data_IF_309164920609
#
_entry.id   IF_309164920609
#
_cell.length_a   1.000
_cell.length_b   1.000
_cell.length_c   1.000
_cell.angle_alpha   90.00
_cell.angle_beta   90.00
_cell.angle_gamma   90.00
#
_symmetry.space_group_name_H-M   'P 1'
#
loop_
_entity.id
_entity.type
_entity.pdbx_description
1 polymer ?
#
# COMPACT_ATOMS: atom_id res chain seq x y z
N UNK A 1 -10.70 4.98 -12.83
CA UNK A 1 -10.85 4.43 -11.61
C UNK A 1 -11.28 5.38 -10.40
N UNK A 2 -12.21 4.71 -9.63
CA UNK A 2 -13.22 5.71 -8.66
C UNK A 2 -12.06 5.29 -7.43
N UNK A 3 -11.87 6.63 -6.73
CA UNK A 3 -10.90 5.76 -5.41
C UNK A 3 -12.26 6.39 -4.43
N UNK A 4 -12.29 5.10 -4.27
CA UNK A 4 -13.38 5.82 -3.10
C UNK A 4 -13.68 5.82 -1.64
N UNK A 5 -13.28 6.94 -1.61
CA UNK A 5 -12.50 7.53 -0.19
C UNK A 5 -14.48 7.37 0.48
N UNK A 6 -14.64 6.49 1.43
CA UNK A 6 -15.25 5.81 2.10
C UNK A 6 -15.22 7.15 3.68
N UNK A 7 -15.94 8.00 3.78
CA UNK A 7 -16.05 8.82 5.32
C UNK A 7 -17.34 8.34 5.86
N UNK A 8 -16.33 8.04 6.79
CA UNK A 8 -16.87 7.79 8.27
C UNK A 8 -18.26 6.86 8.76
N UNK A 9 -18.75 6.31 7.83
CA UNK A 9 -20.25 5.23 8.35
C UNK A 9 -20.28 4.59 7.66
N UNK A 10 -20.58 4.13 6.45
CA UNK A 10 -20.47 3.26 5.48
C UNK A 10 -20.16 2.11 5.35
N UNK A 11 -19.08 2.01 5.75
CA UNK A 11 -17.66 0.59 5.77
C UNK A 11 -18.01 -0.23 4.33
N UNK A 12 -17.56 -1.11 4.31
CA UNK A 12 -17.84 -2.02 2.95
C UNK A 12 -19.27 -2.46 2.55
N UNK A 13 -20.23 -2.26 2.91
CA UNK A 13 -21.57 -2.62 3.06
C UNK A 13 -22.15 -2.97 1.59
N UNK A 14 -22.11 -1.47 0.92
CA UNK A 14 -22.17 -1.28 -0.48
C UNK A 14 -21.58 -1.92 -1.02
N UNK A 15 -20.26 -2.41 -1.22
CA UNK A 15 -19.48 -3.35 -1.56
C UNK A 15 -20.45 -4.99 -1.98
N UNK A 16 -19.68 -5.16 -0.54
CA UNK A 16 -20.88 -6.37 -0.27
C UNK A 16 -22.43 -6.72 -1.12
N UNK A 17 -23.59 -5.33 -0.97
CA UNK A 17 -24.71 -5.45 -1.52
C UNK A 17 -24.28 -5.65 -2.93
N UNK A 18 -23.03 -4.68 -3.66
CA UNK A 18 -23.24 -4.79 -5.12
C UNK A 18 -22.45 -6.11 -5.39
N UNK A 19 -21.62 -6.90 -4.63
CA UNK A 19 -21.15 -8.26 -4.56
C UNK A 19 -22.36 -9.00 -5.29
N UNK A 20 -23.36 -9.03 -4.00
CA UNK A 20 -24.76 -9.76 -3.91
C UNK A 20 -25.71 -9.72 -4.50
N UNK A 21 -25.96 -8.47 -5.61
CA UNK A 21 -26.55 -8.00 -6.55
C UNK A 21 -26.49 -7.79 -7.69
N UNK A 22 -25.32 -8.00 -8.19
CA UNK A 22 -24.28 -7.60 -9.47
C UNK A 22 -24.09 -9.18 -9.52
N UNK A 23 -23.45 -9.15 -11.33
CA UNK A 23 -22.33 -10.00 -11.91
C UNK A 23 -20.97 -9.37 -11.73
N UNK A 24 -20.76 -8.40 -11.08
CA UNK A 24 -19.50 -7.62 -10.93
C UNK A 24 -18.61 -8.25 -10.00
N UNK A 25 -17.57 -8.52 -11.12
CA UNK A 25 -16.41 -9.54 -10.53
C UNK A 25 -15.86 -8.97 -9.03
N UNK A 26 -15.25 -10.08 -8.26
CA UNK A 26 -14.56 -9.15 -6.73
C UNK A 26 -13.77 -8.62 -6.92
N UNK A 27 -12.69 -8.87 -7.84
CA UNK A 27 -11.62 -8.31 -8.07
C UNK A 27 -11.44 -7.10 -8.28
N UNK A 28 -12.77 -6.51 -9.03
CA UNK A 28 -12.94 -4.63 -9.37
C UNK A 28 -12.81 -4.08 -8.09
N UNK A 29 -13.44 -4.38 -7.49
CA UNK A 29 -13.10 -3.51 -6.13
C UNK A 29 -11.96 -3.58 -4.99
N UNK A 30 -11.35 -2.50 -4.52
CA UNK A 30 -10.29 -2.49 -4.51
C UNK A 30 -10.40 -1.18 -3.49
N UNK A 31 -10.82 -1.15 -2.47
CA UNK A 31 -11.16 0.01 -1.27
C UNK A 31 -10.20 -0.37 -0.74
N UNK A 32 -9.38 1.39 -0.89
CA UNK A 32 -8.40 1.61 0.19
C UNK A 32 -8.39 2.34 1.60
N UNK A 33 -7.25 2.81 1.99
CA UNK A 33 -7.63 3.18 3.59
C UNK A 33 -8.15 2.25 4.63
N UNK A 34 -8.09 1.07 4.33
CA UNK A 34 -9.08 0.09 5.08
C UNK A 34 -8.45 -0.18 6.25
N UNK A 35 -7.70 0.08 6.64
CA UNK A 35 -7.01 0.34 8.15
C UNK A 35 -7.30 1.53 8.72
N UNK A 36 -7.84 2.68 8.68
CA UNK A 36 -8.54 3.88 8.98
C UNK A 36 -8.84 3.56 10.01
N UNK A 37 -9.54 2.47 10.74
CA UNK A 37 -10.50 1.97 11.69
C UNK A 37 -10.74 0.51 11.51
N UNK A 38 -10.49 0.24 13.02
CA UNK A 38 -11.04 -1.45 13.18
C UNK A 38 -11.72 -1.76 12.90
N UNK A 39 -13.20 -1.30 12.85
CA UNK A 39 -14.16 -1.73 11.99
C UNK A 39 -13.79 -1.98 10.20
N UNK A 40 -13.64 -1.19 9.83
CA UNK A 40 -13.44 -1.27 8.17
C UNK A 40 -12.42 -1.78 8.19
N UNK A 41 -11.33 -2.28 8.97
CA UNK A 41 -10.36 -3.38 8.75
C UNK A 41 -10.70 -4.67 8.61
N UNK A 42 -11.64 -5.04 9.47
CA UNK A 42 -11.80 -6.11 10.07
C UNK A 42 -13.14 -6.85 8.45
N UNK A 43 -14.08 -5.81 7.81
CA UNK A 43 -14.76 -5.61 6.60
C UNK A 43 -13.97 -5.81 4.90
N UNK A 44 -12.63 -5.30 5.29
CA UNK A 44 -11.40 -5.41 4.25
C UNK A 44 -11.12 -7.10 4.85
N UNK A 45 -10.79 -7.47 5.92
CA UNK A 45 -10.81 -8.83 6.03
C UNK A 45 -11.61 -10.05 5.29
N UNK A 46 -12.99 -9.62 5.98
CA UNK A 46 -14.01 -10.78 4.71
C UNK A 46 -14.06 -10.74 3.68
N UNK A 47 -13.77 -9.31 3.31
CA UNK A 47 -13.41 -9.12 1.64
C UNK A 47 -12.29 -10.06 0.73
N UNK A 48 -11.13 -9.84 1.89
CA UNK A 48 -9.97 -10.77 1.44
C UNK A 48 -10.13 -12.60 1.61
N UNK A 49 -11.15 -12.55 2.96
CA UNK A 49 -11.59 -14.41 2.43
C UNK A 49 -12.79 -14.48 1.24
N UNK A 50 -12.74 -13.80 1.18
CA UNK A 50 -13.82 -13.82 -0.18
C UNK A 50 -12.90 -13.60 -1.81
N UNK A 51 -11.89 -13.71 -1.67
CA UNK A 51 -10.64 -13.67 -3.01
C UNK A 51 -10.67 -11.76 -3.49
N UNK A 52 -10.79 -10.60 -2.30
CA UNK A 52 -10.88 -10.01 -3.09
C UNK A 52 -9.87 -8.74 -2.98
N UNK A 53 -9.37 -7.46 -3.50
CA UNK A 53 -8.20 -6.84 -2.69
C UNK A 53 -8.41 -5.67 -1.87
N UNK A 54 -7.67 -5.14 -1.25
CA UNK A 54 -7.88 -4.07 -0.34
C UNK A 54 -6.81 -3.52 -0.04
N UNK A 55 -6.46 -2.13 0.02
CA UNK A 55 -5.31 -1.49 0.19
C UNK A 55 -5.11 -0.90 1.67
N UNK A 56 -4.04 -1.17 2.33
CA UNK A 56 -3.88 -0.45 3.44
C UNK A 56 -2.93 1.04 3.06
N UNK A 57 -2.73 1.45 3.77
CA UNK A 57 -2.45 3.21 3.69
C UNK A 57 -1.26 3.33 4.65
N UNK A 58 -0.44 3.90 4.66
CA UNK A 58 0.65 4.35 5.52
C UNK A 58 0.72 5.95 5.99
N UNK A 59 1.12 5.64 7.42
CA UNK A 59 1.05 7.23 8.19
C UNK A 59 -0.69 7.66 8.61
N UNK A 60 -2.12 6.68 8.46
CA UNK A 60 -3.15 7.50 8.36
C UNK A 60 -3.61 6.24 10.08
N UNK A 61 -3.03 5.75 10.21
CA UNK A 61 -3.56 5.53 11.68
C UNK A 61 -2.03 5.06 12.83
N UNK A 62 -1.88 5.37 13.83
CA UNK A 62 -0.83 5.11 14.42
C UNK A 62 -0.98 3.27 15.03
N UNK A 63 -2.07 3.30 15.41
CA UNK A 63 -2.83 2.10 16.07
C UNK A 63 -2.57 0.61 14.55
N UNK A 64 -3.09 1.24 13.39
CA UNK A 64 -3.30 -0.01 12.65
C UNK A 64 -2.46 0.75 11.80
N UNK A 65 -1.00 0.38 11.85
CA UNK A 65 0.10 0.18 11.11
C UNK A 65 -0.02 -0.69 9.51
N UNK A 66 0.18 -0.66 8.79
CA UNK A 66 0.05 -1.65 7.40
C UNK A 66 0.63 -2.81 7.52
N UNK A 67 1.92 -2.91 8.57
CA UNK A 67 2.75 -4.39 8.77
C UNK A 67 2.02 -4.67 9.79
N UNK A 68 1.32 -4.03 10.82
CA UNK A 68 0.78 -4.63 12.16
C UNK A 68 -0.55 -5.57 11.40
N UNK A 69 -1.19 -4.48 10.81
CA UNK A 69 -2.77 -5.60 9.97
C UNK A 69 -2.16 -6.52 9.01
N UNK A 70 -1.36 -6.81 8.59
CA UNK A 70 -0.83 -7.69 7.79
C UNK A 70 -0.37 -9.21 8.58
N UNK A 71 0.15 -8.73 10.12
CA UNK A 71 0.48 -10.23 10.81
C UNK A 71 -0.46 -10.35 11.69
N UNK A 72 -1.60 -8.94 12.22
CA UNK A 72 -3.06 -9.84 12.42
C UNK A 72 -3.94 -10.55 11.56
N UNK A 73 -3.88 -10.33 10.37
CA UNK A 73 -4.60 -11.24 9.00
C UNK A 73 -4.03 -12.09 9.22
N UNK A 74 -2.64 -12.59 9.07
CA UNK A 74 -1.45 -14.07 9.40
C UNK A 74 -1.96 -14.72 10.38
N UNK A 75 -2.17 -13.88 11.32
CA UNK A 75 -2.47 -14.57 12.84
C UNK A 75 -3.94 -15.49 12.61
N UNK A 76 -4.57 -14.90 12.14
CA UNK A 76 -6.35 -15.16 11.94
C UNK A 76 -6.42 -15.96 10.63
N UNK A 77 -5.42 -16.39 9.68
CA UNK A 77 -5.54 -17.29 8.74
C UNK A 77 -6.16 -16.90 7.53
N UNK A 78 -6.52 -15.34 7.99
CA UNK A 78 -6.64 -14.43 6.95
C UNK A 78 -5.58 -13.99 5.22
N UNK A 79 -6.03 -14.59 4.07
CA UNK A 79 -5.18 -14.79 3.07
C UNK A 79 -4.50 -13.07 2.43
N UNK A 80 -3.51 -13.31 2.60
CA UNK A 80 -2.88 -11.86 2.36
C UNK A 80 -2.14 -11.15 1.16
N UNK A 81 -2.50 -12.62 0.12
CA UNK A 81 -1.68 -12.24 -1.26
C UNK A 81 -2.71 -11.10 -1.78
N UNK A 82 -3.85 -10.66 -1.89
CA UNK A 82 -4.80 -8.99 -2.12
C UNK A 82 -4.58 -8.06 -1.62
N UNK A 83 -3.37 -8.10 -0.49
CA UNK A 83 -3.34 -6.74 0.29
C UNK A 83 -2.29 -6.11 -0.51
N UNK A 84 -2.55 -4.99 -0.79
CA UNK A 84 -1.09 -3.92 -1.18
C UNK A 84 -1.01 -2.62 0.08
N UNK A 85 -0.14 -1.91 -0.59
CA UNK A 85 0.40 -1.03 0.48
C UNK A 85 0.33 0.26 -0.50
N UNK A 86 -0.32 1.48 0.05
CA UNK A 86 0.17 2.96 -0.60
C UNK A 86 0.93 3.76 0.50
N UNK A 87 1.28 4.65 -0.12
CA UNK A 87 1.88 6.15 0.82
C UNK A 87 0.37 7.05 0.64
N UNK A 88 -0.44 6.90 -0.04
CA UNK A 88 -1.40 7.76 -0.41
C UNK A 88 -0.43 9.51 -0.38
N UNK A 89 0.50 9.23 -1.18
CA UNK A 89 1.42 10.15 -1.43
C UNK A 89 1.06 11.41 -2.37
N UNK A 90 1.15 12.47 -1.53
CA UNK A 90 0.85 13.77 -2.18
C UNK A 90 -1.00 14.23 -2.11
N UNK A 91 -1.42 12.98 -1.46
CA UNK A 91 -2.70 13.31 -0.90
C UNK A 91 -3.01 14.42 0.61
N UNK A 92 -4.14 14.91 0.28
CA UNK A 92 -4.33 15.85 1.75
C UNK A 92 -5.22 15.00 2.97
N UNK A 93 -4.74 15.39 3.70
CA UNK A 93 -5.12 14.39 5.52
C UNK A 93 -5.64 15.59 6.10
N UNK A 94 -6.67 15.73 6.69
CA UNK A 94 -6.95 16.65 7.81
C UNK A 94 -7.49 15.83 9.38
N UNK A 95 -6.70 16.35 10.39
CA UNK A 95 -7.22 15.84 11.45
C UNK A 95 -8.08 17.30 12.29
N UNK A 96 -9.05 16.28 13.10
CA UNK A 96 -10.09 17.36 13.33
C UNK A 96 -10.65 17.48 15.54
N UNK A 97 -10.28 18.34 16.41
CA UNK A 97 -10.96 18.17 16.77
C UNK A 97 -12.28 17.54 17.62
N UNK A 98 -12.39 17.43 18.55
CA UNK A 98 -13.97 16.15 19.18
C UNK A 98 -14.83 17.01 19.11
N UNK A 99 -14.85 18.63 18.89
CA UNK A 99 -15.98 19.41 18.63
C UNK A 99 -16.48 19.40 16.92
N UNK A 100 -15.57 18.87 16.26
CA UNK A 100 -15.72 18.39 14.59
C UNK A 100 -14.93 20.16 13.90
N UNK A 101 -14.07 20.70 14.53
CA UNK A 101 -13.61 21.82 14.44
C UNK A 101 -12.03 21.42 13.74
N UNK A 102 -11.61 21.79 12.58
CA UNK A 102 -10.22 21.66 11.73
C UNK A 102 -9.23 21.99 12.85
N UNK A 103 -8.67 20.29 13.16
CA UNK A 103 -7.13 21.05 13.72
C UNK A 103 -5.89 21.12 13.39
N UNK A 104 -5.61 20.16 11.87
CA UNK A 104 -4.45 20.27 10.97
C UNK A 104 -4.90 19.78 9.81
N UNK A 105 -4.17 20.04 8.67
CA UNK A 105 -4.44 19.66 7.68
C UNK A 105 -2.72 19.70 7.22
N UNK A 106 -2.21 18.32 6.25
CA UNK A 106 -1.09 17.90 5.87
C UNK A 106 -1.60 17.01 4.66
N UNK A 107 -0.12 16.84 3.92
CA UNK A 107 0.45 16.07 2.85
C UNK A 107 0.81 15.16 3.05
N UNK A 108 0.13 14.27 2.52
CA UNK A 108 0.94 12.74 2.57
C UNK A 108 2.67 12.30 2.13
N UNK A 109 3.43 11.85 2.59
CA UNK A 109 4.34 11.45 2.15
C UNK A 109 5.06 10.54 1.22
N UNK A 110 5.31 10.62 -0.07
CA UNK A 110 5.91 9.02 -0.81
C UNK A 110 6.55 8.43 0.26
N UNK A 111 7.67 9.20 1.27
CA UNK A 111 8.70 8.37 1.96
C UNK A 111 7.94 7.45 2.59
N UNK A 112 6.97 7.53 3.10
CA UNK A 112 6.10 6.68 4.06
C UNK A 112 5.89 5.47 3.75
N UNK A 113 6.02 4.55 2.54
CA UNK A 113 5.91 3.44 1.56
C UNK A 113 7.37 3.12 2.26
N UNK A 114 8.41 3.49 2.14
CA UNK A 114 9.85 3.40 3.00
C UNK A 114 9.78 3.29 4.07
N UNK A 115 9.29 4.50 4.67
CA UNK A 115 9.40 4.21 6.05
C UNK A 115 8.33 3.15 6.93
N UNK A 116 7.13 2.75 6.40
CA UNK A 116 6.70 1.24 6.37
C UNK A 116 7.18 0.27 6.04
N UNK A 117 7.68 0.31 5.42
CA UNK A 117 9.20 -1.30 5.02
C UNK A 117 10.16 -1.68 5.71
N UNK A 118 10.85 -0.28 5.74
CA UNK A 118 11.89 -0.34 7.45
C UNK A 118 11.07 -0.81 8.64
N UNK A 119 10.14 -0.01 9.07
CA UNK A 119 9.26 -0.71 10.40
C UNK A 119 8.62 -1.95 9.82
N UNK A 120 8.32 -2.39 8.69
CA UNK A 120 8.28 -3.81 8.64
C UNK A 120 9.09 -4.37 9.03
N UNK A 121 10.17 -4.54 9.02
CA UNK A 121 11.80 -5.81 8.51
C UNK A 121 12.10 -5.30 10.37
N UNK A 122 12.59 -3.64 10.73
CA UNK A 122 13.12 -3.53 11.65
C UNK A 122 12.29 -3.27 13.34
N UNK A 123 11.06 -3.41 13.24
CA UNK A 123 10.09 -3.17 14.23
C UNK A 123 9.33 -4.18 14.60
N UNK A 124 9.07 -5.14 13.54
CA UNK A 124 7.86 -5.95 12.92
C UNK A 124 9.12 -7.39 13.03
N UNK A 125 10.02 -7.19 12.94
CA UNK A 125 10.92 -8.74 12.48
C UNK A 125 10.13 -9.46 11.44
N UNK A 126 10.18 -8.99 10.78
CA UNK A 126 9.72 -9.14 9.17
C UNK A 126 10.35 -9.13 8.13
N UNK A 127 10.64 -10.30 7.36
CA UNK A 127 11.54 -10.73 6.61
C UNK A 127 11.36 -9.72 5.43
N UNK A 128 12.52 -9.72 4.95
CA UNK A 128 12.35 -8.12 3.57
C UNK A 128 11.73 -9.00 2.38
N UNK A 129 12.18 -10.27 2.40
CA UNK A 129 11.28 -11.05 1.17
C UNK A 129 10.02 -11.48 1.42
N UNK A 130 9.31 -10.97 2.35
CA UNK A 130 7.84 -11.51 2.78
C UNK A 130 7.22 -10.20 3.07
N UNK A 131 7.88 -9.03 3.42
CA UNK A 131 7.43 -7.43 3.23
C UNK A 131 7.45 -7.32 1.88
N UNK A 132 8.27 -7.08 0.72
CA UNK A 132 8.24 -6.86 -0.17
C UNK A 132 7.10 -6.67 -1.23
N UNK A 133 6.63 -8.38 -1.27
CA UNK A 133 5.51 -8.45 -2.28
C UNK A 133 4.42 -7.31 -1.73
N UNK A 134 3.49 -7.24 -1.39
CA UNK A 134 3.06 -5.88 -0.50
C UNK A 134 3.01 -4.44 -1.45
N UNK A 135 4.07 -4.34 -1.45
CA UNK A 135 4.14 -2.88 -2.01
C UNK A 135 4.92 -3.53 -3.78
N UNK A 136 5.01 -4.46 -4.37
CA UNK A 136 6.03 -4.79 -5.48
C UNK A 136 4.83 -5.83 -5.88
N UNK A 137 4.75 -7.45 -5.92
CA UNK A 137 3.97 -8.13 -6.95
C UNK A 137 2.73 -8.36 -6.28
N UNK A 138 1.97 -8.00 -5.22
CA UNK A 138 0.83 -7.88 -5.25
C UNK A 138 0.26 -6.45 -5.76
N UNK A 139 1.19 -5.22 -5.69
CA UNK A 139 1.12 -4.00 -6.43
C UNK A 139 0.45 -4.74 -8.16
N UNK A 140 1.46 -5.28 -9.08
CA UNK A 140 1.32 -5.77 -9.69
C UNK A 140 0.58 -6.43 -10.40
N UNK A 141 0.29 -7.79 -9.47
CA UNK A 141 -0.75 -8.35 -9.91
C UNK A 141 -2.41 -7.98 -9.77
N UNK A 142 -2.23 -6.18 -8.78
CA UNK A 142 -3.76 -5.97 -8.91
C UNK A 142 -3.78 -4.76 -9.83
N UNK A 143 -2.79 -4.31 -10.60
CA UNK A 143 -2.88 -3.17 -11.49
C UNK A 143 -3.06 -4.56 -12.51
N UNK A 144 -2.75 -5.57 -13.23
CA UNK A 144 -3.07 -6.91 -14.31
C UNK A 144 -1.45 -6.23 -15.00
N UNK A 145 -0.33 -5.81 -14.07
CA UNK A 145 0.88 -5.93 -15.19
C UNK A 145 2.11 -6.80 -14.60
N UNK A 146 1.60 -8.29 -14.10
CA UNK A 146 2.13 -9.11 -13.82
C UNK A 146 3.28 -9.40 -15.03
N UNK A 147 4.49 -10.01 -14.78
CA UNK A 147 5.47 -10.29 -15.60
C UNK A 147 5.90 -9.37 -16.06
N UNK A 148 5.56 -7.74 -16.19
CA UNK A 148 6.23 -6.84 -16.54
C UNK A 148 6.65 -5.52 -15.21
N UNK A 149 6.08 -5.98 -14.17
CA UNK A 149 6.40 -5.13 -13.17
C UNK A 149 6.14 -5.93 -11.68
N UNK A 150 6.91 -5.63 -10.46
CA UNK A 150 7.15 -6.25 -9.25
C UNK A 150 7.65 -7.69 -9.19
N UNK A 151 8.42 -7.41 -10.05
CA UNK A 151 9.62 -9.25 -9.15
C UNK A 151 10.50 -9.11 -10.88
N UNK A 152 11.66 -9.65 -10.31
CA UNK A 152 13.11 -9.24 -10.92
C UNK A 152 12.76 -10.51 -11.77
N UNK A 153 12.58 -10.71 -13.36
CA UNK A 153 12.67 -11.94 -14.13
C UNK A 153 13.10 -11.09 -15.72
N UNK A 154 13.23 -12.62 -16.25
CA UNK A 154 13.60 -12.20 -18.06
C UNK A 154 12.29 -11.71 -18.64
N UNK A 155 12.38 -10.68 -19.11
CA UNK A 155 11.55 -10.19 -20.12
C UNK A 155 10.64 -8.61 -19.08
N UNK A 156 11.00 -8.86 -17.93
CA UNK A 156 10.19 -7.67 -16.99
C UNK A 156 11.04 -6.57 -17.38
N UNK A 157 10.15 -5.46 -16.74
CA UNK A 157 11.20 -3.82 -16.69
C UNK A 157 11.85 -3.50 -15.61
N UNK A 158 13.39 -3.29 -16.06
CA UNK A 158 14.39 -2.66 -15.33
C UNK A 158 14.12 -1.59 -14.43
N UNK A 159 13.19 -2.13 -13.58
CA UNK A 159 12.91 -0.85 -12.34
C UNK A 159 13.22 -1.66 -10.92
N UNK A 160 14.83 -0.84 -10.47
CA UNK A 160 15.35 -2.11 -9.49
C UNK A 160 15.63 -1.04 -8.43
N UNK A 161 15.60 -1.13 -7.13
CA UNK A 161 16.15 -0.43 -5.88
C UNK A 161 17.44 -1.19 -5.46
N UNK A 162 18.56 -0.93 -5.10
CA UNK A 162 19.31 -1.40 -4.85
C UNK A 162 19.82 -0.76 -3.54
N UNK A 163 20.22 -1.67 -2.75
CA UNK A 163 20.04 -0.99 -1.13
C UNK A 163 21.54 -1.77 -0.48
N UNK A 164 21.93 -1.14 0.43
CA UNK A 164 23.47 -2.34 1.69
C UNK A 164 22.47 -3.11 2.25
N UNK A 165 23.09 -3.60 3.23
CA UNK A 165 22.63 -4.22 4.24
C UNK A 165 21.92 -3.78 5.84
N UNK A 166 22.26 -2.45 5.13
CA UNK A 166 21.53 -1.80 6.28
C UNK A 166 19.69 -1.33 5.96
N UNK A 167 19.75 -1.38 4.71
CA UNK A 167 18.40 -1.23 3.81
C UNK A 167 18.53 0.35 3.30
N UNK A 168 19.60 1.05 3.21
CA UNK A 168 19.97 2.80 2.67
C UNK A 168 19.96 1.84 1.33
N UNK A 169 19.58 3.29 0.24
CA UNK A 169 19.35 2.94 -1.20
C UNK A 169 20.57 3.72 -1.65
N UNK A 170 21.58 2.71 -2.16
CA UNK A 170 22.69 2.73 -3.05
C UNK A 170 22.04 3.32 -4.19
N UNK A 171 21.35 2.69 -5.08
CA UNK A 171 21.17 3.15 -6.66
C UNK A 171 19.52 2.81 -7.06
N UNK A 172 19.34 3.80 -7.87
CA UNK A 172 17.75 3.64 -8.37
C UNK A 172 17.78 3.49 -9.91
N UNK A 173 17.25 2.08 -10.84
CA UNK A 173 17.25 2.26 -12.12
C UNK A 173 15.38 2.32 -12.24
N UNK A 174 14.98 2.66 -13.37
CA UNK A 174 13.71 3.00 -13.48
C UNK A 174 14.02 2.77 -15.47
N UNK A 175 13.24 1.46 -15.91
CA UNK A 175 13.19 1.36 -17.43
C UNK A 175 14.36 1.04 -17.51
N UNK A 176 15.45 0.26 -16.96
CA UNK A 176 16.62 -0.18 -17.50
C UNK A 176 17.32 1.68 -17.25
N UNK A 177 17.24 2.61 -16.66
CA UNK A 177 17.85 3.92 -16.55
C UNK A 177 17.96 3.98 -15.67
N UNK A 178 19.53 4.65 -15.20
CA UNK A 178 20.27 4.81 -13.69
C UNK A 178 19.57 6.32 -13.19
N UNK A 179 18.84 6.25 -12.15
CA UNK A 179 18.65 7.88 -12.22
C UNK A 179 19.42 8.46 -10.55
N UNK A 180 19.53 7.26 -9.79
CA UNK A 180 20.03 7.24 -8.52
C UNK A 180 21.58 6.44 -8.65
N UNK A 181 23.00 7.02 -8.32
CA UNK A 181 23.91 5.72 -8.13
C UNK A 181 24.81 5.99 -6.76
N UNK A 182 25.12 5.47 -6.34
CA UNK A 182 25.82 5.74 -4.71
C UNK A 182 25.19 6.85 -4.27
N UNK A 183 23.94 7.05 -3.78
CA UNK A 183 23.37 7.63 -2.73
C UNK A 183 23.27 9.17 -3.87
N UNK A 184 23.71 9.19 -5.03
CA UNK A 184 23.44 10.37 -6.00
C UNK A 184 22.67 10.46 -6.90
N UNK A 185 21.93 11.54 -6.74
CA UNK A 185 21.12 11.57 -7.94
C UNK A 185 21.74 12.02 -9.42
N UNK A 186 21.34 11.45 -10.51
CA UNK A 186 21.96 11.43 -11.56
C UNK A 186 21.01 11.72 -13.04
N UNK A 187 19.58 11.64 -12.62
CA UNK A 187 18.71 12.34 -12.89
C UNK A 187 17.46 12.74 -12.66
N UNK A 188 17.44 13.97 -12.74
CA UNK A 188 16.15 14.53 -11.87
C UNK A 188 14.64 14.38 -12.53
N UNK A 189 13.74 14.29 -12.12
CA UNK A 189 12.37 14.29 -13.05
C UNK A 189 11.67 15.89 -13.18
N UNK A 190 10.80 15.77 -13.66
CA UNK A 190 10.11 16.92 -14.95
C UNK A 190 9.86 17.86 -13.64
N UNK A 191 9.53 17.71 -12.80
CA UNK A 191 9.08 18.88 -11.42
C UNK A 191 10.24 19.18 -10.24
N UNK A 192 11.50 18.32 -10.39
CA UNK A 192 12.72 18.24 -8.88
C UNK A 192 13.45 19.31 -9.97
N UNK A 193 13.99 20.37 -8.75
CA UNK A 193 14.92 21.66 -9.27
C UNK A 193 16.35 21.08 -8.84
#
# INVERSE_FOLDING_TARGET
>A
QRQMCIRDSAGLSLVFEALEKSMIPIKIFRPTHVNRRKGLLEEGYQLLEKGGYIDLTCGISEDFCPGGCILEAKEKGIPTEHITISSDGHGSWSKYREDGSLLEIGVSSVDALREELLYMVHELDMKLEDALPYMTSHVAEALGLQGKKGTIQKGADADLLLWDNDLKLDSYIAGGKIFMQKEKIICKGTYEK
#
